data_IF_551633794308
#
_entry.id   IF_551633794308
#
_cell.length_a   1.000
_cell.length_b   1.000
_cell.length_c   1.000
_cell.angle_alpha   90.00
_cell.angle_beta   90.00
_cell.angle_gamma   90.00
#
_symmetry.space_group_name_H-M   'P 1'
#
loop_
_entity.id
_entity.type
_entity.pdbx_description
1 polymer ?
#
# COMPACT_ATOMS: atom_id res chain seq x y z
N UNK A 1 -28.98 -7.13 -32.58
CA UNK A 1 -28.36 -8.03 -32.09
C UNK A 1 -27.47 -6.86 -31.17
N UNK A 2 -27.86 -7.04 -29.65
CA UNK A 2 -27.27 -5.75 -28.83
C UNK A 2 -26.25 -6.72 -28.03
N UNK A 3 -25.16 -6.44 -28.25
CA UNK A 3 -23.54 -6.94 -27.68
C UNK A 3 -23.63 -6.10 -26.28
N UNK A 4 -24.67 -6.69 -25.27
CA UNK A 4 -24.19 -6.73 -24.05
C UNK A 4 -22.25 -6.65 -23.47
N UNK A 5 -22.03 -5.55 -22.94
CA UNK A 5 -20.51 -5.80 -22.78
C UNK A 5 -20.94 -6.41 -21.39
N UNK A 6 -20.75 -7.27 -21.45
CA UNK A 6 -20.39 -8.03 -19.91
C UNK A 6 -19.34 -6.88 -19.33
N UNK A 7 -20.09 -5.73 -18.41
CA UNK A 7 -19.10 -5.79 -17.28
C UNK A 7 -18.22 -6.73 -15.93
N UNK A 8 -16.73 -6.42 -16.45
CA UNK A 8 -15.56 -7.07 -15.92
C UNK A 8 -16.37 -7.49 -14.20
N UNK A 9 -16.79 -8.36 -13.68
CA UNK A 9 -17.18 -8.58 -12.67
C UNK A 9 -16.51 -8.12 -11.36
N UNK A 10 -16.65 -6.93 -10.64
CA UNK A 10 -15.87 -5.96 -9.84
C UNK A 10 -14.90 -6.64 -9.10
N UNK A 11 -14.81 -8.06 -8.43
CA UNK A 11 -14.24 -8.89 -7.72
C UNK A 11 -12.73 -8.86 -8.67
N UNK A 12 -12.57 -8.97 -9.85
CA UNK A 12 -11.17 -9.21 -10.17
C UNK A 12 -10.47 -7.18 -10.30
N UNK A 13 -11.25 -6.74 -9.93
CA UNK A 13 -10.92 -5.39 -9.16
C UNK A 13 -10.09 -5.75 -8.08
N UNK A 14 -10.84 -5.81 -7.33
CA UNK A 14 -10.93 -6.50 -5.33
C UNK A 14 -9.34 -6.84 -5.41
N UNK A 15 -8.60 -7.99 -6.67
CA UNK A 15 -7.49 -8.37 -6.40
C UNK A 15 -6.29 -7.74 -6.69
N UNK A 16 -6.38 -6.31 -7.23
CA UNK A 16 -5.57 -5.43 -7.03
C UNK A 16 -5.58 -4.84 -5.75
N UNK A 17 -6.28 -5.20 -4.56
CA UNK A 17 -5.93 -4.69 -3.36
C UNK A 17 -4.91 -6.07 -2.46
N UNK A 18 -4.96 -7.07 -3.61
CA UNK A 18 -3.64 -8.09 -2.81
C UNK A 18 -2.33 -8.49 -3.95
N UNK A 19 -2.53 -8.25 -4.84
CA UNK A 19 -1.59 -7.87 -5.93
C UNK A 19 -0.50 -6.57 -5.98
N UNK A 20 -1.18 -5.39 -5.50
CA UNK A 20 -0.48 -4.63 -5.52
C UNK A 20 0.66 -4.24 -4.19
N UNK A 21 0.60 -4.62 -3.05
CA UNK A 21 0.96 -4.87 -1.86
C UNK A 21 1.88 -6.01 -2.16
N UNK A 22 1.90 -7.52 -2.68
CA UNK A 22 2.38 -8.08 -3.17
C UNK A 22 3.76 -7.60 -3.82
N UNK A 23 3.34 -7.49 -5.24
CA UNK A 23 4.17 -6.85 -6.53
C UNK A 23 5.34 -5.87 -5.21
N UNK A 24 4.97 -4.61 -4.83
CA UNK A 24 5.82 -3.77 -3.72
C UNK A 24 6.95 -4.68 -2.98
N UNK A 25 6.30 -5.45 -1.88
CA UNK A 25 7.16 -6.06 -1.30
C UNK A 25 7.98 -7.16 -1.76
N UNK A 26 7.51 -7.90 -2.89
CA UNK A 26 8.33 -8.53 -3.50
C UNK A 26 9.50 -7.96 -4.27
N UNK A 27 9.37 -6.79 -4.76
CA UNK A 27 10.09 -5.70 -5.73
C UNK A 27 11.45 -5.38 -4.40
N UNK A 28 10.85 -4.39 -3.28
CA UNK A 28 12.16 -4.21 -2.38
C UNK A 28 13.00 -5.54 -1.30
N UNK A 29 12.31 -6.71 -1.52
CA UNK A 29 12.43 -7.72 -0.98
C UNK A 29 13.53 -8.08 -1.19
N UNK A 30 13.65 -8.73 -3.16
CA UNK A 30 14.53 -9.45 -4.17
C UNK A 30 15.91 -7.74 -4.31
N UNK A 31 14.75 -6.58 -4.63
CA UNK A 31 16.53 -5.42 -4.68
C UNK A 31 17.16 -4.91 -3.57
N UNK A 32 16.33 -5.40 -2.09
CA UNK A 32 17.49 -5.18 -1.33
C UNK A 32 18.77 -6.14 -1.08
N UNK A 33 18.00 -7.25 -1.83
CA UNK A 33 19.32 -8.10 -1.45
C UNK A 33 20.49 -7.90 -2.91
N UNK A 34 19.95 -7.69 -3.71
CA UNK A 34 21.10 -6.93 -5.09
C UNK A 34 21.88 -5.50 -5.50
N UNK A 35 20.92 -4.51 -4.42
CA UNK A 35 21.27 -3.59 -4.72
C UNK A 35 22.88 -3.31 -4.19
N UNK A 36 23.81 -2.86 -4.77
CA UNK A 36 25.06 -2.43 -4.21
C UNK A 36 25.23 -1.14 -3.60
N UNK A 37 23.80 -0.54 -3.96
CA UNK A 37 24.26 1.14 -3.10
C UNK A 37 23.67 1.99 -4.09
N UNK A 38 23.19 3.41 -3.66
CA UNK A 38 22.98 4.48 -4.45
C UNK A 38 23.52 5.62 -4.54
N UNK A 39 23.48 6.75 -5.33
CA UNK A 39 24.04 7.95 -5.11
C UNK A 39 22.39 8.23 -4.62
N UNK A 40 22.36 9.80 -3.61
CA UNK A 40 21.27 10.97 -3.51
C UNK A 40 22.34 11.95 -3.10
N UNK A 41 21.73 13.00 -4.27
CA UNK A 41 22.39 14.17 -4.40
C UNK A 41 23.77 14.48 -4.78
N UNK A 42 24.45 13.52 -5.32
CA UNK A 42 25.70 13.33 -5.64
C UNK A 42 26.36 12.62 -4.55
N UNK A 43 26.01 12.21 -3.32
CA UNK A 43 26.67 11.22 -2.30
C UNK A 43 26.71 10.04 -2.54
N UNK A 44 27.40 9.10 -2.95
CA UNK A 44 27.19 7.96 -2.77
C UNK A 44 26.71 7.61 -1.42
N UNK A 45 26.20 6.28 -1.46
CA UNK A 45 25.59 5.55 -0.32
C UNK A 45 25.51 4.10 -0.82
N UNK A 46 26.81 3.54 -0.21
CA UNK A 46 26.54 2.05 -0.51
C UNK A 46 28.21 1.28 1.20
N UNK A 47 27.64 0.31 1.08
CA UNK A 47 26.98 -0.77 0.44
C UNK A 47 24.94 -0.79 0.98
N UNK A 48 24.24 -0.72 0.39
CA UNK A 48 23.19 -1.10 0.74
C UNK A 48 22.61 -1.60 1.70
N UNK A 49 21.92 -1.31 2.74
CA UNK A 49 21.48 -1.83 4.07
C UNK A 49 20.34 -1.79 4.00
N UNK A 50 19.00 -2.87 4.27
CA UNK A 50 18.15 -3.05 4.40
C UNK A 50 17.30 -2.50 5.87
N UNK A 51 18.42 -2.90 6.69
CA UNK A 51 17.91 -2.37 8.27
C UNK A 51 18.21 -0.83 8.73
N UNK A 52 19.24 -0.11 7.84
CA UNK A 52 19.39 1.28 8.38
C UNK A 52 19.06 2.29 6.43
N UNK A 53 18.68 2.19 5.97
CA UNK A 53 18.29 2.85 4.80
C UNK A 53 16.98 2.82 4.16
N UNK A 54 15.85 3.57 3.99
CA UNK A 54 14.66 3.55 3.47
C UNK A 54 14.45 2.81 2.11
N UNK A 55 13.42 2.55 2.16
CA UNK A 55 12.85 1.00 0.95
C UNK A 55 12.85 2.33 -0.45
N UNK A 56 12.91 3.39 -0.31
CA UNK A 56 12.42 4.58 -1.49
C UNK A 56 14.26 4.41 -1.88
N UNK A 57 15.47 4.11 -1.65
CA UNK A 57 16.48 4.24 -1.27
C UNK A 57 17.00 3.18 -2.86
N UNK A 58 15.87 2.20 -2.57
CA UNK A 58 16.10 1.28 -3.71
C UNK A 58 15.66 1.85 -5.33
N UNK A 59 14.86 3.06 -5.08
CA UNK A 59 14.27 3.73 -6.55
C UNK A 59 15.24 4.46 -6.94
N UNK A 60 16.60 4.69 -6.84
CA UNK A 60 17.68 5.43 -7.06
C UNK A 60 18.66 4.11 -7.38
N UNK A 61 19.72 4.52 -8.63
CA UNK A 61 20.91 4.04 -8.40
C UNK A 61 20.42 2.79 -9.89
N UNK A 62 21.17 1.60 -9.65
CA UNK A 62 21.09 0.42 -10.67
C UNK A 62 19.60 -0.53 -10.55
N UNK A 63 18.69 0.00 -9.04
CA UNK A 63 18.07 -1.00 -9.20
C UNK A 63 16.68 0.25 -9.05
N UNK A 64 17.11 1.35 -9.20
CA UNK A 64 15.81 2.37 -9.70
C UNK A 64 14.62 2.01 -10.17
N UNK A 65 15.12 1.62 -11.42
CA UNK A 65 13.93 1.56 -12.73
C UNK A 65 13.03 0.38 -12.41
N UNK A 66 13.49 -1.02 -11.48
CA UNK A 66 12.57 -1.75 -11.15
C UNK A 66 11.96 -0.93 -10.00
N UNK A 67 12.46 -0.57 -8.79
CA UNK A 67 11.63 -0.33 -7.53
C UNK A 67 11.02 0.92 -8.05
N UNK A 68 10.72 2.14 -8.72
CA UNK A 68 9.99 2.83 -9.33
C UNK A 68 8.77 2.16 -10.40
N UNK A 69 8.86 0.64 -10.76
CA UNK A 69 7.77 0.58 -11.57
C UNK A 69 7.16 -0.38 -10.87
N UNK A 70 7.74 -0.85 -9.54
CA UNK A 70 6.88 -1.66 -8.50
C UNK A 70 6.10 -0.49 -8.02
N UNK A 71 6.61 0.19 -7.34
CA UNK A 71 5.80 1.90 -6.61
C UNK A 71 4.65 1.93 -7.73
N UNK A 72 4.59 2.31 -9.43
CA UNK A 72 3.77 2.86 -9.93
C UNK A 72 2.43 1.66 -10.12
N UNK A 73 3.21 0.16 -10.67
CA UNK A 73 2.50 -0.50 -10.46
C UNK A 73 0.94 -1.38 -9.57
N UNK A 74 1.94 -1.03 -8.42
CA UNK A 74 1.57 -1.39 -7.10
C UNK A 74 0.46 -0.32 -6.97
N UNK A 75 0.70 1.15 -6.72
CA UNK A 75 -0.25 1.68 -6.99
C UNK A 75 -1.63 2.26 -7.96
N UNK A 76 -1.05 1.58 -8.64
CA UNK A 76 -2.54 1.13 -9.85
C UNK A 76 -3.11 0.10 -9.09
N UNK A 77 -2.75 -1.01 -9.16
CA UNK A 77 -3.34 -2.54 -8.29
C UNK A 77 -4.50 -1.86 -7.31
N UNK A 78 -3.07 -1.32 -6.00
CA UNK A 78 -4.23 -0.67 -4.87
C UNK A 78 -4.99 0.03 -5.06
N UNK A 79 -5.12 1.44 -6.16
CA UNK A 79 -6.45 2.16 -6.65
C UNK A 79 -7.69 1.45 -7.03
N UNK A 80 -7.22 0.25 -8.13
CA UNK A 80 -8.48 -0.79 -8.75
C UNK A 80 -8.72 -1.57 -7.63
N UNK A 81 -7.87 -1.66 -6.25
CA UNK A 81 -8.24 -2.65 -5.42
C UNK A 81 -9.36 -1.94 -4.28
N UNK A 82 -9.10 -0.62 -3.96
CA UNK A 82 -9.79 -0.06 -3.38
C UNK A 82 -11.03 0.02 -3.97
N UNK A 83 -11.23 0.46 -5.35
CA UNK A 83 -12.96 0.27 -6.08
C UNK A 83 -13.79 -1.14 -6.39
N UNK A 84 -12.60 -2.13 -6.16
CA UNK A 84 -12.98 -3.63 -6.52
C UNK A 84 -14.05 -3.93 -5.44
N UNK A 85 -12.88 -4.02 -3.76
CA UNK A 85 -13.30 -4.06 -2.47
C UNK A 85 -14.82 -3.15 -2.23
N UNK A 86 -14.67 -2.06 -2.86
CA UNK A 86 -16.20 -1.33 -2.22
C UNK A 86 -17.27 -1.60 -2.82
N UNK A 87 -17.16 -1.79 -4.34
CA UNK A 87 -17.84 -2.89 -4.95
C UNK A 87 -18.86 -3.89 -4.71
N UNK A 88 -17.93 -5.00 -3.96
CA UNK A 88 -18.46 -6.31 -3.84
C UNK A 88 -19.37 -6.14 -2.16
N UNK A 89 -19.04 -4.70 -1.56
CA UNK A 89 -20.00 -4.65 -0.63
C UNK A 89 -21.18 -3.61 -1.02
N UNK A 90 -22.56 -4.26 -1.04
CA UNK A 90 -24.02 -3.38 -2.11
C UNK A 90 -24.52 -2.77 -0.39
N UNK A 91 -24.00 -3.22 0.60
CA UNK A 91 -24.67 -3.08 2.31
C UNK A 91 -24.46 -0.93 2.32
N UNK A 92 -22.89 -0.62 1.52
CA UNK A 92 -22.71 0.41 1.32
C UNK A 92 -22.83 1.12 0.55
N UNK A 93 -23.47 2.41 0.16
CA UNK A 93 -23.98 2.93 -0.89
C UNK A 93 -23.72 4.23 -0.97
N UNK A 94 -23.44 5.47 -1.86
CA UNK A 94 -23.74 6.81 -2.04
C UNK A 94 -22.32 7.35 -1.84
N UNK A 95 -22.75 8.33 -0.80
CA UNK A 95 -21.08 9.22 0.28
C UNK A 95 -20.18 8.76 0.71
N UNK A 96 -21.19 7.66 1.29
CA UNK A 96 -20.12 6.34 2.18
C UNK A 96 -19.08 5.44 1.39
N UNK A 97 -19.52 4.97 0.31
CA UNK A 97 -19.01 4.36 -0.40
C UNK A 97 -18.10 5.28 -1.19
N UNK A 98 -18.39 6.33 -1.95
CA UNK A 98 -17.33 6.70 -2.87
C UNK A 98 -16.46 7.63 -1.46
N UNK A 99 -16.33 7.99 0.26
CA UNK A 99 -15.26 7.99 0.51
C UNK A 99 -14.34 6.89 0.84
N UNK A 100 -15.15 5.90 1.09
CA UNK A 100 -13.90 5.15 1.43
C UNK A 100 -12.97 4.63 0.66
N UNK A 101 -13.63 4.51 -0.91
CA UNK A 101 -12.70 4.37 -1.96
C UNK A 101 -11.80 5.36 -1.86
N UNK A 102 -12.38 6.51 -1.82
CA UNK A 102 -10.98 7.64 -1.81
C UNK A 102 -9.88 7.39 -0.80
N UNK A 103 -10.55 7.12 0.36
CA UNK A 103 -9.24 7.09 1.57
C UNK A 103 -8.91 5.99 1.16
N UNK A 104 -9.04 4.80 0.56
CA UNK A 104 -8.83 3.40 0.42
C UNK A 104 -7.30 3.79 -0.63
N UNK A 105 -7.74 4.67 -1.74
CA UNK A 105 -7.25 5.06 -3.24
C UNK A 105 -5.75 5.55 -2.66
N UNK A 106 -5.94 6.33 -1.97
CA UNK A 106 -5.09 7.63 -1.38
C UNK A 106 -3.58 7.10 -0.92
N UNK A 107 -3.35 6.18 -0.28
CA UNK A 107 -1.97 5.21 -0.44
C UNK A 107 -1.44 4.79 -1.84
N UNK A 108 -2.15 3.99 -2.66
CA UNK A 108 -1.60 4.04 -4.25
C UNK A 108 -1.75 5.04 -5.19
N UNK A 109 -2.46 6.29 -4.63
CA UNK A 109 -1.71 7.88 -5.31
C UNK A 109 -0.34 7.63 -4.71
N UNK A 110 -0.01 7.88 -3.24
CA UNK A 110 0.94 7.89 -2.97
C UNK A 110 2.07 7.40 -3.23
N UNK A 111 1.98 5.46 -3.34
CA UNK A 111 3.00 4.54 -4.39
C UNK A 111 3.15 5.44 -5.92
N UNK A 112 2.24 6.26 -6.84
CA UNK A 112 2.53 6.56 -7.81
C UNK A 112 3.49 7.48 -7.64
N UNK A 113 3.27 8.38 -6.94
CA UNK A 113 3.92 9.81 -6.89
C UNK A 113 5.57 9.00 -6.17
N UNK A 114 5.51 8.36 -5.53
CA UNK A 114 7.02 7.61 -5.17
C UNK A 114 7.42 6.59 -6.29
N UNK A 115 6.41 6.03 -7.32
CA UNK A 115 7.21 5.82 -8.30
C UNK A 115 7.49 6.68 -9.70
N UNK A 116 7.45 7.71 -9.53
CA UNK A 116 7.40 9.05 -10.42
C UNK A 116 8.50 9.66 -9.88
N UNK A 117 8.63 10.11 -8.69
CA UNK A 117 9.39 11.52 -8.07
C UNK A 117 10.40 10.24 -6.97
N UNK A 118 11.22 9.85 -7.41
CA UNK A 118 12.44 9.73 -6.58
C UNK A 118 12.62 10.27 -5.36
N UNK A 119 13.65 9.65 -4.15
CA UNK A 119 14.60 10.63 -3.04
C UNK A 119 14.78 12.12 -3.31
N UNK A 120 15.47 12.22 -4.69
CA UNK A 120 15.96 13.37 -5.12
C UNK A 120 15.33 14.43 -5.50
N UNK A 121 13.69 14.23 -5.60
CA UNK A 121 12.73 15.15 -5.51
C UNK A 121 12.13 14.82 -4.19
N UNK A 122 12.88 15.15 -3.67
CA UNK A 122 12.29 15.30 -1.44
C UNK A 122 10.94 15.79 -1.72
N UNK A 123 10.36 16.75 -1.48
CA UNK A 123 8.70 16.83 -1.50
C UNK A 123 8.06 16.23 -2.20
N UNK A 124 7.66 15.80 -3.27
CA UNK A 124 7.06 15.31 -4.02
C UNK A 124 6.97 14.05 -3.34
N UNK A 125 8.12 13.23 -3.45
CA UNK A 125 8.61 11.99 -2.93
C UNK A 125 8.13 11.45 -1.53
N UNK A 126 8.25 12.60 -0.41
CA UNK A 126 7.69 12.90 0.74
C UNK A 126 6.04 12.94 0.84
N UNK A 127 5.43 13.84 -0.29
CA UNK A 127 3.87 14.09 -0.02
C UNK A 127 3.58 12.48 -0.79
N UNK A 128 4.23 11.84 -1.11
CA UNK A 128 3.83 10.26 -1.84
C UNK A 128 4.01 9.42 -0.66
N UNK A 129 4.96 9.42 0.39
CA UNK A 129 4.98 9.18 1.30
C UNK A 129 3.61 9.33 2.42
N UNK A 130 3.78 10.78 2.38
CA UNK A 130 2.15 11.31 3.38
C UNK A 130 1.26 10.75 3.12
N UNK A 131 0.73 10.79 1.77
CA UNK A 131 -0.31 10.12 1.10
C UNK A 131 -1.05 8.21 1.50
N UNK A 132 0.73 7.63 1.82
CA UNK A 132 0.65 6.21 2.37
C UNK A 132 0.16 6.62 3.60
N UNK A 133 0.76 7.30 4.82
CA UNK A 133 -0.30 7.50 6.14
C UNK A 133 -1.40 8.05 6.18
N UNK A 134 -1.74 8.82 5.15
CA UNK A 134 -3.17 8.89 5.63
C UNK A 134 -4.35 7.77 5.87
N UNK A 135 -3.33 6.48 5.83
CA UNK A 135 -4.34 5.26 6.49
C UNK A 135 -4.38 5.39 7.89
N UNK A 136 -3.79 6.68 8.58
CA UNK A 136 -3.84 6.42 10.18
C UNK A 136 -5.82 6.97 9.89
N UNK A 137 -5.65 8.01 9.37
CA UNK A 137 -7.22 8.17 9.33
C UNK A 137 -7.93 7.56 8.18
N UNK A 138 -7.58 7.34 7.10
CA UNK A 138 -8.53 6.90 6.63
C UNK A 138 -9.23 4.95 7.31
N UNK A 139 -7.92 4.16 7.65
CA UNK A 139 -8.46 2.62 7.95
C UNK A 139 -9.59 3.01 9.11
N UNK A 140 -9.61 3.53 10.30
CA UNK A 140 -10.26 4.08 11.41
C UNK A 140 -11.81 4.49 10.76
N UNK A 141 -11.96 5.08 9.47
CA UNK A 141 -13.14 5.68 9.57
C UNK A 141 -13.79 4.53 8.18
N UNK A 142 -12.87 4.08 7.43
CA UNK A 142 -13.33 2.85 6.42
C UNK A 142 -13.93 1.55 7.47
N UNK A 143 -13.12 1.71 8.32
CA UNK A 143 -13.61 0.67 9.65
C UNK A 143 -14.74 0.78 10.72
N UNK A 144 -14.75 1.86 10.98
CA UNK A 144 -16.30 2.34 11.05
C UNK A 144 -17.63 1.79 10.13
N UNK A 145 -17.41 2.39 8.82
CA UNK A 145 -18.23 1.92 8.10
C UNK A 145 -18.84 0.30 7.93
N UNK A 146 -17.93 -0.37 7.45
CA UNK A 146 -17.31 -2.17 7.49
C UNK A 146 -18.13 -2.44 8.64
N UNK A 147 -17.97 -1.54 9.71
CA UNK A 147 -18.25 -2.55 11.30
C UNK A 147 -19.95 -2.61 11.27
N UNK A 148 -20.58 -1.99 10.50
CA UNK A 148 -22.10 -1.66 10.25
C UNK A 148 -22.75 -3.06 9.75
N UNK A 149 -21.54 -3.90 8.44
CA UNK A 149 -21.99 -4.95 7.57
C UNK A 149 -21.58 -6.20 7.90
N UNK A 150 -22.83 -6.69 8.58
CA UNK A 150 -21.94 -8.34 9.38
C UNK A 150 -21.15 -8.70 9.05
N UNK A 151 -20.93 -9.53 7.53
CA UNK A 151 -19.43 -9.98 7.52
C UNK A 151 -18.31 -9.04 7.36
N UNK A 152 -18.40 -7.78 7.45
CA UNK A 152 -17.09 -7.11 6.96
C UNK A 152 -16.80 -7.00 9.09
N UNK A 153 -17.75 -7.03 10.03
CA UNK A 153 -17.21 -6.31 11.11
C UNK A 153 -16.31 -6.57 11.51
N UNK A 154 -15.61 -7.41 11.63
CA UNK A 154 -14.35 -8.32 12.42
C UNK A 154 -13.02 -7.40 11.67
N UNK A 155 -13.15 -7.51 10.43
CA UNK A 155 -12.29 -6.37 9.50
C UNK A 155 -12.51 -5.56 9.58
N UNK A 156 -13.13 -4.85 9.98
CA UNK A 156 -13.64 -3.61 10.18
C UNK A 156 -13.02 -2.80 11.65
N UNK A 157 -13.39 -4.01 12.97
CA UNK A 157 -12.66 -3.28 13.98
C UNK A 157 -11.49 -3.45 13.84
N UNK A 158 -10.52 -4.57 13.03
CA UNK A 158 -9.42 -4.23 12.85
C UNK A 158 -9.00 -3.22 12.24
N UNK A 159 -9.13 -2.48 11.07
CA UNK A 159 -8.75 -1.41 10.70
C UNK A 159 -8.85 -0.18 11.54
N UNK A 160 -9.94 -0.21 13.02
CA UNK A 160 -9.84 0.51 13.94
C UNK A 160 -9.01 1.27 14.88
N UNK A 161 -8.38 -0.71 14.90
CA UNK A 161 -7.27 -0.40 15.31
C UNK A 161 -5.72 -0.49 14.49
N UNK A 162 -5.91 -0.43 13.66
CA UNK A 162 -4.89 -0.31 12.54
C UNK A 162 -4.07 0.72 12.50
N UNK A 163 -4.83 2.03 12.55
CA UNK A 163 -4.50 3.63 12.14
C UNK A 163 -4.16 4.27 13.68
N UNK A 164 -4.35 3.77 14.92
CA UNK A 164 -3.54 4.08 16.10
C UNK A 164 -1.84 3.23 15.81
N UNK A 165 -1.89 1.64 15.56
CA UNK A 165 -0.97 0.81 14.99
C UNK A 165 0.14 1.74 14.33
N UNK A 166 -0.67 2.27 13.06
CA UNK A 166 0.01 2.65 11.59
C UNK A 166 0.64 3.91 12.22
N UNK A 167 0.09 5.03 13.28
CA UNK A 167 0.81 6.07 13.70
C UNK A 167 1.79 5.80 14.55
N UNK A 168 1.57 4.78 15.63
CA UNK A 168 2.75 4.13 16.55
C UNK A 168 4.34 4.27 15.78
N UNK A 169 3.62 2.52 14.61
CA UNK A 169 4.93 2.86 13.87
C UNK A 169 5.90 3.69 12.77
N UNK A 170 4.76 4.74 12.24
CA UNK A 170 5.56 5.68 11.91
C UNK A 170 6.03 7.10 12.68
N UNK A 171 5.76 6.74 13.86
CA UNK A 171 6.09 7.70 14.81
C UNK A 171 7.53 7.32 15.13
N UNK A 172 7.94 5.72 15.18
CA UNK A 172 9.15 4.81 15.35
C UNK A 172 9.67 4.91 14.35
N UNK A 173 9.18 4.87 13.11
CA UNK A 173 10.20 5.09 11.78
C UNK A 173 10.96 6.42 12.18
N UNK A 174 9.85 7.16 12.23
CA UNK A 174 10.79 8.85 12.13
C UNK A 174 11.89 9.00 13.32
N UNK A 175 11.56 8.08 14.83
CA UNK A 175 11.90 8.10 16.08
C UNK A 175 13.47 7.34 15.63
N UNK A 176 13.50 6.75 15.06
CA UNK A 176 14.87 5.47 14.58
C UNK A 176 15.59 6.34 13.27
N UNK A 177 15.26 7.24 12.54
CA UNK A 177 15.46 7.85 11.29
C UNK A 177 16.83 8.72 11.70
N UNK A 178 17.71 7.92 11.25
CA UNK A 178 19.07 9.28 11.07
C UNK A 178 19.59 9.18 9.95
N UNK A 179 19.83 10.71 10.11
CA UNK A 179 20.75 11.00 8.48
C UNK A 179 22.11 10.52 8.40
N UNK A 180 22.33 10.62 7.16
CA UNK A 180 23.31 10.14 6.45
C UNK A 180 24.16 10.83 6.42
N UNK A 181 25.50 10.72 7.38
CA UNK A 181 26.69 10.80 7.54
C UNK A 181 28.01 10.25 6.36
N UNK A 182 28.62 11.30 5.74
CA UNK A 182 29.65 10.68 5.07
C UNK A 182 29.67 9.48 4.32
N UNK A 183 28.06 9.15 3.53
CA UNK A 183 27.67 8.29 2.76
C UNK A 183 27.47 6.98 3.78
N UNK A 184 27.50 7.10 4.76
CA UNK A 184 27.02 6.14 5.68
C UNK A 184 25.76 6.44 6.06
N UNK A 185 24.68 5.54 6.45
CA UNK A 185 23.45 5.44 7.40
C UNK A 185 23.34 4.45 7.99
N UNK A 186 23.55 4.78 9.34
CA UNK A 186 23.02 4.25 11.01
C UNK A 186 22.01 3.58 11.19
N UNK A 187 21.74 2.93 12.53
CA UNK A 187 20.91 3.21 13.02
C UNK A 187 19.63 1.87 11.94
N UNK A 188 18.31 1.73 12.39
CA UNK A 188 17.17 0.64 11.99
C UNK A 188 15.64 1.50 11.43
N UNK A 189 16.42 2.45 11.12
CA UNK A 189 15.07 3.20 10.12
C UNK A 189 14.79 2.28 9.02
N UNK A 190 15.31 1.65 8.36
CA UNK A 190 15.05 0.55 7.20
C UNK A 190 14.38 -0.38 7.59
N UNK A 191 14.50 -1.00 8.52
CA UNK A 191 13.73 -1.88 9.57
C UNK A 191 12.00 -1.70 9.77
N UNK A 192 12.34 -0.34 10.47
CA UNK A 192 11.03 -0.15 10.85
C UNK A 192 9.99 0.64 9.68
N UNK A 193 10.21 1.12 8.78
CA UNK A 193 10.17 1.79 7.44
C UNK A 193 9.28 0.32 6.91
N UNK A 194 9.72 -0.72 6.77
CA UNK A 194 9.73 -2.22 6.37
C UNK A 194 8.30 -2.55 7.02
N UNK A 195 8.77 -2.77 7.99
CA UNK A 195 7.56 -3.02 9.28
C UNK A 195 5.98 -1.98 9.15
N UNK A 196 6.33 -0.91 8.86
CA UNK A 196 4.96 0.05 8.73
C UNK A 196 4.61 0.36 7.59
N UNK A 197 5.35 -0.39 6.35
CA UNK A 197 5.08 -0.78 4.81
C UNK A 197 3.85 -2.20 5.32
N UNK A 198 4.62 -3.15 6.16
CA UNK A 198 3.90 -4.26 5.72
C UNK A 198 2.93 -4.26 6.44
N UNK A 199 2.50 -3.38 7.67
CA UNK A 199 1.40 -3.44 7.87
C UNK A 199 0.17 -2.85 7.49
N UNK A 200 0.45 -1.67 6.96
CA UNK A 200 -0.47 -1.23 6.00
C UNK A 200 -0.81 -2.13 4.61
N UNK A 201 0.24 -2.55 4.21
CA UNK A 201 0.14 -3.78 3.33
C UNK A 201 -0.89 -4.79 3.74
N UNK A 202 -0.66 -5.55 4.65
CA UNK A 202 -1.01 -6.59 5.15
C UNK A 202 -2.83 -6.27 5.26
N UNK A 203 -3.41 -5.18 5.34
CA UNK A 203 -4.72 -4.77 5.74
C UNK A 203 -5.68 -4.71 4.27
N UNK A 204 -4.63 -4.24 2.96
CA UNK A 204 -5.10 -4.28 1.78
C UNK A 204 -5.37 -5.68 1.54
N UNK A 205 -4.72 -6.57 2.20
CA UNK A 205 -4.38 -8.05 1.02
C UNK A 205 -5.42 -9.01 1.88
N UNK A 206 -5.93 -8.41 3.28
CA UNK A 206 -6.73 -8.94 3.69
C UNK A 206 -8.59 -8.15 3.41
N UNK A 207 -8.47 -7.44 2.92
CA UNK A 207 -9.42 -6.47 2.39
C UNK A 207 -10.03 -7.46 1.24
N UNK A 208 -8.97 -7.10 0.38
CA UNK A 208 -8.70 -7.95 -1.39
C UNK A 208 -9.48 -9.23 -0.82
N UNK A 209 -8.51 -10.44 -0.25
CA UNK A 209 -9.20 -11.35 -0.20
C UNK A 209 -10.16 -11.62 0.24
N UNK A 210 -10.60 -11.15 1.40
CA UNK A 210 -11.77 -11.12 2.03
C UNK A 210 -13.43 -10.82 0.91
N UNK A 211 -12.44 -9.70 -0.13
CA UNK A 211 -13.73 -9.30 -1.48
C UNK A 211 -14.05 -10.24 -2.29
N UNK A 212 -12.55 -11.18 -2.57
CA UNK A 212 -12.54 -11.86 -3.43
C UNK A 212 -13.49 -13.60 -2.89
N UNK A 213 -12.76 -13.91 -1.66
CA UNK A 213 -14.07 -15.16 -1.40
C UNK A 213 -15.01 -15.07 -1.35
N UNK A 214 -16.39 -14.48 -0.77
CA UNK A 214 -16.90 -13.98 -0.97
C UNK A 214 -18.17 -14.20 -1.97
N UNK A 215 -17.34 -14.85 -3.29
CA UNK A 215 -18.36 -14.49 -3.99
C UNK A 215 -17.88 -16.02 -4.52
N UNK A 216 -16.82 -17.15 -4.09
CA UNK A 216 -17.46 -18.45 -4.76
C UNK A 216 -18.52 -19.33 -3.84
N UNK A 217 -18.67 -18.53 -2.47
CA UNK A 217 -19.59 -19.03 -1.53
C UNK A 217 -21.49 -18.88 -2.40
N UNK A 218 -21.22 -17.49 -2.73
CA UNK A 218 -22.69 -17.30 -3.48
C UNK A 218 -23.21 -17.83 -4.60
N UNK A 219 -22.14 -18.68 -5.46
CA UNK A 219 -22.10 -19.13 -6.88
C UNK A 219 -22.73 -20.58 -6.11
N UNK A 220 -22.06 -21.49 -5.04
CA UNK A 220 -22.07 -22.69 -4.84
C UNK A 220 -23.67 -22.61 -4.20
N UNK A 221 -24.45 -21.73 -3.60
CA UNK A 221 -25.62 -21.91 -2.50
C UNK A 221 -26.70 -20.89 -4.04
N UNK A 222 -26.07 -20.73 -4.93
CA UNK A 222 -27.21 -20.22 -6.59
C UNK A 222 -27.46 -21.52 -7.33
N UNK A 223 -26.82 -22.55 -7.16
CA UNK A 223 -26.61 -24.16 -8.15
C UNK A 223 -26.83 -25.20 -7.14
N UNK A 224 -27.15 -25.28 -6.53
CA UNK A 224 -27.64 -25.81 -5.19
C UNK A 224 -28.92 -26.28 -5.02
#
# INVERSE_FOLDING_TARGET
MSLSVQAMPHRWLAIGAVAGPVVLTVAWFVLGFVSPGYSLWGTPIAPYSAVSQPLSGLGLGPTGPWMNAAFFISGLLVIAGAFGVMQEIPEITGRRRWLSIVLLALPGVGSLLDGIFTLESFLLHFAGFLLALSTVVGFPMVGLVLRRVRRWRRLGTGLIVAGPVTLALAVLYFATFTPTVEGVQTGVAGLTERILVLEIQAWYVAMGWIAFRNLSWNRELAFS
#
